data_IF_205238193948
#
_entry.id   IF_205238193948
#
_cell.length_a   1.000
_cell.length_b   1.000
_cell.length_c   1.000
_cell.angle_alpha   90.00
_cell.angle_beta   90.00
_cell.angle_gamma   90.00
#
_symmetry.space_group_name_H-M   'P 1'
#
loop_
_entity.id
_entity.type
_entity.pdbx_description
1 polymer ?
#
# COMPACT_ATOMS: atom_id res chain seq x y z
N UNK A 1 -21.91 4.62 6.87
CA UNK A 1 -22.48 3.09 6.33
C UNK A 1 -21.95 3.00 4.90
N UNK A 2 -21.29 3.42 4.33
CA UNK A 2 -21.60 3.52 3.01
C UNK A 2 -20.95 2.07 2.73
N UNK A 3 -21.45 0.79 2.65
CA UNK A 3 -21.27 0.01 1.77
C UNK A 3 -20.94 0.21 -0.09
N UNK A 4 -20.21 0.51 -0.43
CA UNK A 4 -20.28 0.85 -1.83
C UNK A 4 -18.99 0.14 -2.75
N UNK A 5 -18.84 -1.09 -1.90
CA UNK A 5 -18.36 -2.28 -2.59
C UNK A 5 -18.54 -3.31 -3.25
N UNK A 6 -18.95 -2.71 -4.81
CA UNK A 6 -19.59 -3.27 -5.72
C UNK A 6 -18.39 -4.18 -6.20
N UNK A 7 -19.11 -5.60 -6.69
CA UNK A 7 -17.84 -6.53 -7.32
C UNK A 7 -17.20 -5.92 -8.43
N UNK A 8 -16.85 -4.84 -9.15
CA UNK A 8 -16.59 -3.88 -10.40
C UNK A 8 -15.21 -3.47 -9.82
N UNK A 9 -15.20 -3.18 -7.94
CA UNK A 9 -14.21 -2.61 -7.44
C UNK A 9 -13.33 -3.84 -6.91
N UNK A 10 -13.91 -4.94 -6.28
CA UNK A 10 -12.77 -6.26 -6.28
C UNK A 10 -12.17 -6.57 -7.45
N UNK A 11 -12.77 -6.29 -8.92
CA UNK A 11 -12.49 -7.03 -10.33
C UNK A 11 -11.59 -6.08 -10.08
N UNK A 12 -11.61 -4.63 -10.59
CA UNK A 12 -10.69 -3.93 -11.23
C UNK A 12 -9.24 -3.90 -10.19
N UNK A 13 -9.70 -4.09 -8.60
CA UNK A 13 -8.37 -4.37 -7.80
C UNK A 13 -7.47 -5.26 -8.31
N UNK A 14 -8.16 -6.78 -8.55
CA UNK A 14 -7.73 -7.88 -8.77
C UNK A 14 -7.10 -7.58 -10.58
N UNK A 15 -7.50 -6.71 -11.58
CA UNK A 15 -6.89 -6.30 -12.77
C UNK A 15 -5.53 -5.83 -12.74
N UNK A 16 -5.81 -5.06 -11.75
CA UNK A 16 -4.89 -4.26 -11.51
C UNK A 16 -3.80 -4.57 -10.58
N UNK A 17 -3.56 -6.19 -9.87
CA UNK A 17 -2.64 -6.48 -9.50
C UNK A 17 -1.68 -7.10 -10.37
N UNK A 18 -2.92 -7.94 -11.39
CA UNK A 18 -2.58 -8.61 -12.75
C UNK A 18 -1.36 -7.68 -13.23
N UNK A 19 -2.19 -6.86 -13.97
CA UNK A 19 -1.15 -5.98 -15.13
C UNK A 19 -0.19 -5.71 -14.28
N UNK A 20 0.15 -5.23 -12.92
CA UNK A 20 1.40 -4.39 -12.10
C UNK A 20 2.44 -6.05 -12.34
N UNK A 21 2.02 -6.92 -11.93
CA UNK A 21 2.73 -8.25 -11.46
C UNK A 21 3.33 -8.05 -12.91
N UNK A 22 2.44 -8.31 -13.85
CA UNK A 22 3.18 -8.55 -14.94
C UNK A 22 4.30 -7.69 -15.81
N UNK A 23 3.95 -6.43 -15.71
CA UNK A 23 5.48 -5.83 -15.52
C UNK A 23 6.52 -5.96 -15.20
N UNK A 24 5.80 -6.12 -13.48
CA UNK A 24 7.61 -5.57 -12.29
C UNK A 24 8.12 -7.14 -12.62
N UNK A 25 7.13 -8.37 -12.08
CA UNK A 25 7.99 -9.53 -11.85
C UNK A 25 9.25 -9.85 -13.21
N UNK A 26 9.20 -10.02 -14.08
CA UNK A 26 10.05 -10.16 -15.51
C UNK A 26 11.17 -9.36 -15.12
N UNK A 27 11.35 -8.30 -14.02
CA UNK A 27 12.46 -7.37 -13.94
C UNK A 27 13.05 -7.44 -12.34
N UNK A 28 12.24 -8.21 -11.69
CA UNK A 28 12.34 -8.76 -10.49
C UNK A 28 13.45 -9.95 -10.46
N UNK A 29 12.74 -11.05 -11.42
CA UNK A 29 13.16 -12.46 -11.99
C UNK A 29 14.79 -11.81 -12.58
N UNK A 30 14.78 -11.13 -13.24
CA UNK A 30 16.19 -10.53 -13.88
C UNK A 30 17.13 -10.24 -12.86
N UNK A 31 16.81 -9.19 -11.86
CA UNK A 31 17.49 -8.67 -11.01
C UNK A 31 17.82 -9.74 -9.75
N UNK A 32 17.33 -10.87 -9.43
CA UNK A 32 17.03 -11.52 -7.89
C UNK A 32 17.27 -12.90 -8.21
N UNK A 33 17.09 -13.54 -9.34
CA UNK A 33 16.79 -14.57 -10.22
C UNK A 33 16.62 -16.04 -9.07
N UNK A 34 15.33 -15.80 -8.52
CA UNK A 34 14.92 -16.58 -6.98
C UNK A 34 14.56 -17.84 -7.77
N UNK A 35 14.84 -19.24 -7.49
CA UNK A 35 14.15 -20.39 -8.02
C UNK A 35 12.94 -20.65 -6.88
N UNK A 36 13.24 -20.43 -5.57
CA UNK A 36 11.64 -20.12 -4.64
C UNK A 36 11.37 -18.82 -4.19
N UNK A 37 10.17 -18.49 -4.37
CA UNK A 37 9.53 -17.45 -4.00
C UNK A 37 8.14 -17.81 -2.66
N UNK A 38 8.43 -16.45 -1.74
CA UNK A 38 7.05 -16.75 -0.50
C UNK A 38 6.39 -15.25 -0.73
N UNK A 39 5.38 -15.25 -0.40
CA UNK A 39 4.20 -13.54 -0.43
C UNK A 39 3.53 -14.01 0.48
N UNK A 40 3.93 -13.26 1.13
CA UNK A 40 3.55 -13.24 3.09
C UNK A 40 2.04 -11.65 2.50
N UNK A 41 1.36 -11.71 3.02
CA UNK A 41 -0.01 -10.98 2.66
C UNK A 41 -0.55 -11.33 1.06
N UNK A 42 -0.48 -12.13 0.69
CA UNK A 42 -0.55 -12.39 -0.46
C UNK A 42 -2.00 -12.57 -1.40
N UNK A 43 -3.26 -12.31 -0.42
CA UNK A 43 -4.41 -12.30 -0.88
C UNK A 43 -4.61 -13.25 -1.78
N UNK A 44 -5.25 -13.87 -2.72
CA UNK A 44 -5.71 -14.76 -3.64
C UNK A 44 -4.42 -15.33 -4.28
N UNK A 45 -3.44 -14.93 -4.19
CA UNK A 45 -2.13 -15.07 -4.86
C UNK A 45 -2.25 -14.28 -6.29
N UNK A 46 -2.22 -13.42 -6.57
CA UNK A 46 -1.92 -13.09 -8.04
C UNK A 46 -0.85 -12.97 -8.23
N UNK A 47 0.25 -12.27 -7.19
CA UNK A 47 1.62 -12.23 -7.59
C UNK A 47 2.39 -13.35 -7.87
N UNK A 48 2.06 -14.03 -6.95
CA UNK A 48 2.60 -15.60 -7.36
C UNK A 48 2.11 -16.65 -8.10
N UNK A 49 0.99 -16.35 -8.87
CA UNK A 49 0.33 -16.54 -10.04
C UNK A 49 1.21 -16.60 -11.43
N UNK A 50 1.54 -14.79 -11.24
CA UNK A 50 2.57 -14.28 -12.41
C UNK A 50 4.02 -14.78 -11.97
N UNK A 51 4.54 -15.52 -11.33
CA UNK A 51 5.90 -16.06 -10.85
C UNK A 51 6.06 -17.04 -11.72
N UNK A 52 4.37 -17.87 -11.07
CA UNK A 52 4.63 -19.35 -11.75
C UNK A 52 4.32 -19.68 -13.15
N UNK A 53 3.71 -18.39 -13.59
CA UNK A 53 3.64 -18.32 -15.47
C UNK A 53 4.61 -18.38 -16.04
N UNK A 54 6.02 -17.25 -15.21
CA UNK A 54 6.95 -17.19 -15.62
C UNK A 54 8.50 -18.32 -15.22
N UNK A 55 7.73 -19.29 -15.22
CA UNK A 55 8.68 -20.15 -14.89
C UNK A 55 9.35 -20.98 -13.14
N UNK A 56 8.78 -20.10 -12.26
CA UNK A 56 9.11 -20.44 -10.82
C UNK A 56 8.06 -21.38 -10.23
N UNK A 57 8.83 -22.59 -9.64
CA UNK A 57 8.12 -23.84 -9.29
C UNK A 57 7.73 -24.01 -7.57
N UNK A 58 8.17 -23.66 -7.21
CA UNK A 58 8.72 -23.40 -5.47
C UNK A 58 7.91 -22.06 -5.36
N UNK A 59 6.71 -22.23 -4.70
CA UNK A 59 5.65 -20.68 -4.44
C UNK A 59 5.14 -20.90 -3.50
N UNK A 60 4.99 -20.32 -2.23
CA UNK A 60 4.24 -19.94 -0.80
C UNK A 60 3.44 -18.79 -0.59
N UNK A 61 2.05 -18.94 -0.50
CA UNK A 61 1.43 -17.42 -0.34
C UNK A 61 1.50 -17.41 1.25
N UNK A 62 1.17 -16.93 2.02
CA UNK A 62 1.13 -16.67 3.24
C UNK A 62 -0.69 -15.46 3.43
N UNK A 63 -1.60 -15.86 4.13
CA UNK A 63 -2.54 -14.84 3.81
C UNK A 63 -3.35 -14.69 5.21
N UNK A 64 -4.60 -14.19 5.77
CA UNK A 64 -5.49 -14.16 6.88
C UNK A 64 -6.58 -15.37 6.66
N UNK A 65 -7.04 -16.06 7.31
CA UNK A 65 -8.12 -17.21 7.45
C UNK A 65 -9.68 -16.87 6.77
N UNK A 66 -9.26 -15.28 6.18
CA UNK A 66 -10.74 -14.72 5.55
C UNK A 66 -10.37 -14.45 4.02
N UNK A 67 -9.38 -14.82 3.45
CA UNK A 67 -9.09 -15.09 1.74
C UNK A 67 -10.07 -16.31 2.12
N UNK A 68 -11.23 -16.02 0.47
CA UNK A 68 -11.43 -17.33 0.09
C UNK A 68 -10.82 -17.99 -0.69
N UNK A 69 -11.23 -19.65 -0.48
CA UNK A 69 -9.92 -20.74 -1.16
C UNK A 69 -10.44 -21.14 -2.52
N UNK A 70 -11.65 -20.55 -2.88
CA UNK A 70 -12.62 -20.68 -3.93
C UNK A 70 -11.63 -19.70 -5.12
N UNK A 71 -11.50 -18.93 -4.54
CA UNK A 71 -10.67 -17.70 -5.48
C UNK A 71 -9.32 -17.52 -5.96
N UNK A 72 -8.46 -18.66 -5.28
CA UNK A 72 -6.82 -19.06 -5.45
C UNK A 72 -6.58 -18.57 -6.57
N UNK A 73 -5.58 -18.32 -6.85
CA UNK A 73 -5.07 -18.15 -8.47
C UNK A 73 -3.62 -18.86 -7.91
N UNK A 74 -3.59 -19.37 -7.29
CA UNK A 74 -2.33 -20.57 -6.88
C UNK A 74 -3.12 -21.98 -6.39
N UNK A 75 -2.16 -22.94 -6.28
CA UNK A 75 -2.80 -24.13 -5.31
C UNK A 75 -3.04 -24.40 -4.29
N UNK A 76 -4.13 -24.73 -3.74
CA UNK A 76 -4.52 -24.84 -2.34
C UNK A 76 -3.29 -25.16 -1.52
N UNK A 77 -2.81 -26.04 -1.61
CA UNK A 77 -1.38 -26.66 -1.19
C UNK A 77 -0.36 -25.81 -1.15
N UNK A 78 -0.18 -24.66 -1.97
CA UNK A 78 0.85 -23.23 -2.17
C UNK A 78 0.43 -22.09 -0.83
N UNK A 79 -1.16 -22.28 -0.59
CA UNK A 79 -1.56 -21.30 0.06
C UNK A 79 -1.62 -21.79 1.87
N UNK A 80 -1.10 -20.98 2.60
CA UNK A 80 -1.34 -21.28 4.23
C UNK A 80 -1.97 -20.38 4.84
N UNK A 81 -3.23 -20.28 6.02
CA UNK A 81 -3.61 -19.65 5.93
C UNK A 81 -2.77 -19.57 7.51
N UNK A 82 -2.35 -17.73 7.85
CA UNK A 82 -2.07 -17.19 8.97
C UNK A 82 -2.24 -15.89 9.89
N UNK A 83 -2.25 -16.00 10.70
CA UNK A 83 -2.30 -14.00 11.23
C UNK A 83 -0.90 -13.56 11.39
N UNK A 84 -0.86 -12.27 10.24
CA UNK A 84 0.33 -12.12 10.37
C UNK A 84 0.24 -11.00 11.08
N UNK A 85 -0.36 -10.68 12.34
CA UNK A 85 -0.04 -9.85 13.54
C UNK A 85 1.27 -10.83 14.31
N UNK A 86 0.94 -12.19 14.44
CA UNK A 86 2.05 -12.92 15.21
C UNK A 86 3.31 -13.28 14.20
N UNK A 87 3.98 -13.63 15.05
CA UNK A 87 5.82 -13.85 14.18
C UNK A 87 5.31 -15.27 13.79
N UNK A 88 5.74 -15.41 12.27
CA UNK A 88 5.95 -16.76 11.40
C UNK A 88 7.07 -17.20 11.53
N UNK A 89 6.83 -18.29 11.19
CA UNK A 89 8.56 -19.33 11.25
C UNK A 89 7.82 -20.28 10.46
N UNK A 90 8.55 -21.06 9.49
CA UNK A 90 8.15 -22.03 8.23
C UNK A 90 9.38 -23.07 8.49
N UNK A 91 10.72 -22.80 9.25
CA UNK A 91 11.65 -23.74 9.34
C UNK A 91 12.20 -24.04 8.11
N UNK A 92 11.89 -23.12 6.72
CA UNK A 92 12.96 -23.04 5.70
C UNK A 92 12.59 -22.14 5.11
N UNK A 93 13.41 -21.24 4.24
CA UNK A 93 13.89 -20.09 3.71
C UNK A 93 13.71 -20.11 1.72
N UNK A 94 13.11 -18.66 1.94
CA UNK A 94 13.14 -18.92 0.13
C UNK A 94 14.17 -17.82 -0.14
N UNK A 95 14.31 -17.72 -1.71
CA UNK A 95 15.44 -17.23 -2.34
C UNK A 95 14.72 -15.61 -2.91
N UNK A 96 13.29 -15.26 -2.51
CA UNK A 96 12.83 -14.71 -2.50
C UNK A 96 11.34 -14.54 -1.96
N UNK A 97 11.23 -12.86 -0.82
CA UNK A 97 10.38 -12.70 -0.16
C UNK A 97 9.29 -11.58 -0.48
N UNK A 98 7.77 -12.29 -0.92
CA UNK A 98 7.43 -10.58 -1.72
C UNK A 98 6.68 -10.13 0.14
N UNK A 99 5.65 -8.99 0.01
CA UNK A 99 4.98 -8.44 0.74
C UNK A 99 4.54 -6.99 0.37
N UNK A 100 3.56 -6.68 -0.46
CA UNK A 100 3.15 -5.99 -0.81
C UNK A 100 1.81 -5.64 -0.72
N UNK A 101 1.79 -4.17 -0.45
CA UNK A 101 0.50 -3.31 0.11
C UNK A 101 -0.46 -4.30 1.32
N UNK A 102 0.55 -4.39 2.40
CA UNK A 102 0.22 -5.33 3.30
C UNK A 102 0.43 -4.71 4.34
N UNK A 103 1.57 -4.15 5.22
CA UNK A 103 2.06 -3.50 6.88
C UNK A 103 0.54 -2.56 6.92
N UNK A 104 0.23 -2.06 6.32
CA UNK A 104 -0.44 -0.67 6.52
C UNK A 104 -1.67 -1.26 7.03
N UNK A 105 -2.33 -2.33 7.18
CA UNK A 105 -3.01 -2.62 7.67
C UNK A 105 -3.27 -3.94 8.52
N UNK A 106 -1.83 -3.98 9.54
CA UNK A 106 -1.58 -4.27 10.59
C UNK A 106 -1.47 -3.46 11.28
N UNK A 107 -1.08 -3.50 13.09
CA UNK A 107 -1.59 -2.29 13.73
C UNK A 107 -0.28 -1.63 13.90
N UNK A 108 0.29 -0.84 14.29
CA UNK A 108 2.08 -0.49 14.50
C UNK A 108 2.71 -0.66 15.18
N UNK A 109 2.08 -1.34 16.10
CA UNK A 109 2.57 -2.45 17.36
C UNK A 109 3.43 -3.96 16.59
N UNK A 110 2.83 -3.74 15.63
CA UNK A 110 3.08 -5.16 14.90
C UNK A 110 4.29 -5.15 13.94
N UNK A 111 4.61 -3.86 13.26
CA UNK A 111 5.56 -3.44 12.62
C UNK A 111 6.67 -4.04 12.56
N UNK A 112 7.32 -4.39 13.78
CA UNK A 112 9.06 -5.27 14.72
C UNK A 112 8.83 -6.75 13.77
N UNK A 113 7.75 -7.07 14.86
CA UNK A 113 7.07 -8.53 14.55
C UNK A 113 6.90 -9.21 12.93
N UNK A 114 6.82 -7.92 12.22
CA UNK A 114 6.27 -8.06 10.90
C UNK A 114 7.37 -8.65 10.15
N UNK A 115 8.73 -7.48 10.20
CA UNK A 115 9.61 -7.17 9.30
C UNK A 115 10.37 -8.06 9.62
N UNK A 116 10.53 -9.01 11.52
CA UNK A 116 10.97 -9.88 11.78
C UNK A 116 10.48 -11.00 11.54
N UNK A 117 9.30 -11.54 10.73
CA UNK A 117 8.54 -12.52 10.24
C UNK A 117 9.36 -12.53 8.57
N UNK A 118 9.48 -11.29 8.02
CA UNK A 118 10.08 -11.35 6.34
C UNK A 118 11.51 -11.93 6.72
N UNK A 119 12.41 -11.09 7.63
CA UNK A 119 13.87 -10.84 7.43
C UNK A 119 14.33 -12.51 8.10
N UNK A 120 13.38 -13.10 8.55
CA UNK A 120 13.57 -14.82 8.72
C UNK A 120 13.74 -15.82 7.62
N UNK A 121 12.95 -15.15 6.94
CA UNK A 121 11.91 -15.97 5.27
C UNK A 121 13.41 -16.17 3.95
N UNK A 122 14.15 -14.88 3.98
CA UNK A 122 14.91 -14.56 3.27
C UNK A 122 15.80 -13.60 3.00
N UNK A 123 16.88 -13.65 2.32
CA UNK A 123 18.00 -12.44 1.72
C UNK A 123 17.45 -11.71 1.02
N UNK A 124 16.59 -11.63 0.33
CA UNK A 124 16.25 -10.65 -0.59
C UNK A 124 14.49 -11.15 -0.30
N UNK A 125 14.40 -8.93 -0.16
CA UNK A 125 12.60 -9.37 0.14
C UNK A 125 12.59 -7.89 -0.93
N UNK A 126 11.04 -8.30 -1.39
CA UNK A 126 10.23 -6.99 -2.13
C UNK A 126 8.70 -7.05 -1.75
N UNK A 127 9.27 -5.20 -1.19
CA UNK A 127 8.43 -4.85 -0.01
C UNK A 127 7.48 -3.29 -0.67
N UNK A 128 6.83 -3.45 -0.03
CA UNK A 128 5.85 -2.08 -0.34
C UNK A 128 4.44 -2.30 1.08
N UNK A 129 4.22 -0.42 0.96
CA UNK A 129 3.47 -0.43 2.20
C UNK A 129 2.93 1.01 2.31
N UNK A 130 1.70 1.67 1.81
CA UNK A 130 0.73 2.74 1.93
C UNK A 130 1.77 3.44 2.71
N UNK A 131 2.01 4.81 2.26
CA UNK A 131 2.32 6.05 2.49
C UNK A 131 1.17 6.68 3.18
N UNK A 132 1.56 7.20 4.11
CA UNK A 132 0.27 8.48 4.98
C UNK A 132 -0.56 9.38 3.78
N UNK A 133 -1.69 8.96 4.54
CA UNK A 133 -2.89 9.65 3.51
C UNK A 133 -2.94 8.92 1.94
N UNK A 134 -2.34 7.90 1.82
CA UNK A 134 -2.40 7.30 0.77
C UNK A 134 -4.23 6.98 0.46
N UNK A 135 -4.40 6.17 1.95
CA UNK A 135 -6.27 5.65 1.66
C UNK A 135 -5.76 4.30 1.41
N UNK A 136 -7.36 3.90 1.48
CA UNK A 136 -7.35 2.57 1.12
C UNK A 136 -8.30 1.75 2.57
N UNK A 137 -8.75 0.38 2.69
CA UNK A 137 -9.81 -0.18 2.91
C UNK A 137 -9.14 -0.52 4.05
N UNK A 138 -9.28 -0.69 5.13
CA UNK A 138 -8.94 -0.91 6.90
C UNK A 138 -7.70 -0.27 6.94
N UNK A 139 -6.95 0.82 5.68
CA UNK A 139 -5.26 1.06 6.86
C UNK A 139 -5.53 1.97 8.15
N UNK A 140 -4.79 0.82 8.69
CA UNK A 140 -4.34 1.45 10.38
C UNK A 140 -3.00 1.79 10.76
N UNK A 141 -2.20 1.69 9.56
CA UNK A 141 -0.53 2.30 9.81
C UNK A 141 -0.03 2.28 8.61
N UNK A 142 -0.38 3.50 7.97
CA UNK A 142 -0.14 4.06 7.00
C UNK A 142 1.72 4.47 7.41
N UNK A 143 2.39 4.52 6.48
CA UNK A 143 3.95 4.60 6.89
C UNK A 143 5.00 5.40 6.02
N UNK A 144 5.93 6.06 6.12
CA UNK A 144 6.88 6.04 5.26
C UNK A 144 7.76 5.08 4.81
N UNK A 145 8.04 4.98 3.41
CA UNK A 145 9.31 4.34 3.56
C UNK A 145 10.14 3.82 4.55
N UNK A 146 11.07 5.34 4.75
CA UNK A 146 11.95 5.22 5.76
C UNK A 146 11.91 4.67 7.03
N UNK A 147 10.69 4.44 7.74
CA UNK A 147 10.39 3.82 8.80
C UNK A 147 10.80 2.38 8.67
N UNK A 148 9.68 1.99 7.68
CA UNK A 148 10.23 0.46 7.08
C UNK A 148 11.53 0.48 6.70
N UNK A 149 12.27 1.16 6.10
CA UNK A 149 13.58 0.59 5.89
C UNK A 149 14.49 1.07 7.19
N UNK A 150 14.29 1.72 8.18
CA UNK A 150 14.80 1.55 9.58
C UNK A 150 14.34 0.33 10.28
N UNK A 151 13.01 -0.33 9.84
CA UNK A 151 13.34 -1.74 10.53
C UNK A 151 14.05 -2.70 10.36
N UNK A 152 14.55 -2.26 8.47
CA UNK A 152 15.12 -3.46 7.86
C UNK A 152 15.99 -3.19 8.30
N UNK A 153 16.87 -2.28 8.18
CA UNK A 153 18.29 -1.56 8.60
C UNK A 153 18.73 -2.15 9.87
N UNK A 154 18.02 -2.52 10.88
CA UNK A 154 18.17 -2.89 12.17
C UNK A 154 18.42 -4.10 12.09
N UNK A 155 17.87 -4.79 11.12
CA UNK A 155 17.93 -6.36 10.57
C UNK A 155 19.25 -6.94 9.73
N UNK A 156 19.96 -5.70 9.27
CA UNK A 156 21.21 -5.78 8.40
C UNK A 156 20.76 -5.94 7.19
N UNK A 157 19.49 -5.49 6.67
CA UNK A 157 19.05 -5.30 5.45
C UNK A 157 19.03 -3.85 4.81
N UNK A 158 19.68 -3.30 3.39
CA UNK A 158 19.78 -2.79 2.96
C UNK A 158 18.73 -2.30 1.87
N UNK A 159 18.27 -1.22 1.81
CA UNK A 159 16.84 -0.64 0.90
C UNK A 159 17.65 -0.94 -0.60
N UNK A 160 17.44 -0.88 -1.43
CA UNK A 160 17.33 -1.46 -2.76
C UNK A 160 16.54 -0.41 -3.66
N UNK A 161 16.81 1.01 -3.97
CA UNK A 161 15.39 1.48 -4.93
C UNK A 161 16.02 1.88 -6.62
N UNK A 162 15.73 0.37 -7.11
CA UNK A 162 15.70 0.07 -8.85
C UNK A 162 14.61 -0.20 -9.11
N UNK A 163 13.62 -0.32 -8.74
CA UNK A 163 12.25 -0.85 -9.95
C UNK A 163 11.42 0.87 -9.64
N UNK A 164 11.09 1.32 -8.78
CA UNK A 164 10.16 2.79 -8.96
C UNK A 164 10.98 3.79 -10.03
N UNK A 165 11.82 3.90 -10.20
CA UNK A 165 12.14 4.69 -11.41
C UNK A 165 11.95 3.86 -12.91
N UNK A 166 11.88 2.70 -13.13
CA UNK A 166 11.55 2.47 -14.14
C UNK A 166 10.01 2.36 -14.60
N UNK A 167 8.99 2.09 -13.83
CA UNK A 167 7.74 2.00 -13.87
C UNK A 167 7.37 3.16 -13.19
N UNK A 168 7.99 4.33 -13.17
CA UNK A 168 7.29 5.77 -12.37
C UNK A 168 6.54 6.63 -13.79
N UNK A 169 6.25 6.40 -14.59
CA UNK A 169 6.05 7.14 -16.26
C UNK A 169 5.01 5.21 -16.26
N UNK A 170 4.92 3.94 -16.12
CA UNK A 170 4.49 2.79 -16.82
C UNK A 170 2.95 2.82 -15.91
N UNK A 171 1.39 3.22 -17.16
CA UNK A 171 0.36 3.24 -16.52
C UNK A 171 -0.07 1.90 -16.61
N UNK A 172 0.73 0.95 -16.33
CA UNK A 172 0.30 -0.37 -16.48
C UNK A 172 0.42 -1.53 -15.40
N UNK A 173 1.51 -0.10 -14.69
CA UNK A 173 2.03 -0.75 -13.18
C UNK A 173 0.89 0.32 -11.86
N UNK A 174 0.22 -0.24 -11.36
CA UNK A 174 -0.46 0.32 -10.22
C UNK A 174 0.08 1.67 -9.74
N UNK A 175 -0.15 2.56 -9.32
CA UNK A 175 0.70 3.44 -8.88
C UNK A 175 1.28 3.89 -7.26
N UNK A 176 0.20 3.03 -6.45
CA UNK A 176 0.82 2.44 -5.45
C UNK A 176 1.83 1.81 -5.17
N UNK A 177 1.95 0.78 -5.71
CA UNK A 177 3.20 -0.05 -5.96
C UNK A 177 4.42 0.79 -6.60
N UNK A 178 4.39 1.15 -7.80
CA UNK A 178 5.47 2.00 -8.18
C UNK A 178 5.62 3.31 -7.09
N UNK A 179 4.95 3.93 -6.23
CA UNK A 179 5.63 4.68 -5.00
C UNK A 179 6.56 4.05 -4.21
N UNK A 180 5.74 2.56 -3.81
CA UNK A 180 6.42 2.45 -2.48
C UNK A 180 7.19 0.79 -2.54
N UNK A 181 7.52 0.24 -3.77
CA UNK A 181 7.78 -0.94 -3.86
C UNK A 181 9.62 -0.90 -3.46
N UNK A 182 10.24 -1.63 -3.14
CA UNK A 182 11.60 -1.53 -2.33
C UNK A 182 11.89 -3.01 -2.38
N UNK A 183 12.91 -3.10 -3.06
CA UNK A 183 14.13 -4.25 -2.47
C UNK A 183 14.76 -3.79 -1.12
N UNK A 184 14.86 -4.87 -0.31
CA UNK A 184 15.40 -4.86 0.77
C UNK A 184 16.33 -6.09 1.01
N UNK A 185 18.06 -6.12 0.32
CA UNK A 185 18.64 -6.59 0.77
C UNK A 185 19.67 -7.27 1.81
N UNK A 186 20.19 -8.12 2.22
CA UNK A 186 20.74 -8.83 3.20
C UNK A 186 22.01 -8.16 3.08
N UNK A 187 22.89 -6.98 3.91
CA UNK A 187 24.14 -6.86 3.52
C UNK A 187 25.21 -7.48 3.44
N UNK A 188 25.29 -8.78 3.78
CA UNK A 188 26.39 -9.85 4.29
C UNK A 188 25.62 -10.82 2.46
N UNK A 189 24.67 -10.16 2.29
CA UNK A 189 24.43 -11.29 1.10
C UNK A 189 24.69 -10.48 -0.09
N UNK A 190 24.76 -9.37 -0.29
CA UNK A 190 24.64 -8.78 -1.50
C UNK A 190 25.49 -8.58 -2.56
N UNK A 191 26.91 -9.05 -2.55
CA UNK A 191 27.60 -9.79 -3.20
C UNK A 191 27.49 -10.75 -3.94
N UNK A 192 26.39 -10.90 -3.37
CA UNK A 192 25.31 -12.77 -4.50
C UNK A 192 24.57 -12.30 -5.15
N UNK A 193 24.31 -10.94 -5.33
CA UNK A 193 23.15 -10.13 -6.20
C UNK A 193 23.63 -8.84 -6.82
N UNK A 194 24.65 -8.95 -7.80
CA UNK A 194 25.79 -7.99 -8.38
C UNK A 194 24.11 -7.10 -8.91
N UNK A 195 23.23 -7.54 -9.65
CA UNK A 195 22.45 -6.87 -10.37
C UNK A 195 21.50 -6.02 -9.58
N UNK A 196 21.02 -6.56 -8.60
CA UNK A 196 20.85 -5.48 -7.32
C UNK A 196 21.84 -4.60 -7.18
N UNK A 197 22.74 -4.83 -7.04
CA UNK A 197 23.87 -4.18 -6.51
C UNK A 197 24.42 -2.59 -7.29
N UNK A 198 23.66 -3.11 -8.61
CA UNK A 198 24.22 -1.52 -9.58
C UNK A 198 23.03 -0.32 -9.27
N UNK A 199 22.09 -0.86 -8.40
CA UNK A 199 20.84 0.11 -8.09
C UNK A 199 21.04 0.35 -6.20
N UNK A 200 22.29 0.04 -5.78
CA UNK A 200 22.58 0.04 -4.07
C UNK A 200 23.13 1.10 -4.20
N UNK A 201 22.34 2.16 -3.44
CA UNK A 201 22.53 3.44 -3.04
C UNK A 201 23.31 2.96 -1.46
N UNK A 202 23.95 3.99 -1.14
CA UNK A 202 25.03 3.55 -0.18
C UNK A 202 23.56 4.46 0.97
N UNK A 203 23.77 3.67 2.36
CA UNK A 203 22.26 3.94 2.99
C UNK A 203 22.58 5.24 3.34
N UNK A 204 23.11 6.26 3.02
CA UNK A 204 23.60 7.90 2.97
C UNK A 204 22.76 8.33 1.82
N UNK A 205 22.10 8.04 0.91
CA UNK A 205 21.44 8.96 0.23
C UNK A 205 19.81 9.39 -0.09
N UNK A 206 19.13 9.48 1.40
CA UNK A 206 18.33 10.57 1.52
C UNK A 206 16.33 11.03 0.68
N UNK A 207 16.27 9.73 -0.34
CA UNK A 207 15.12 10.26 -0.93
C UNK A 207 14.28 8.46 -0.77
N UNK A 208 13.78 7.91 0.22
CA UNK A 208 12.75 6.50 0.12
C UNK A 208 11.62 7.58 0.17
N UNK A 209 11.03 8.12 0.88
CA UNK A 209 9.86 9.21 0.65
C UNK A 209 9.35 10.29 -0.57
N UNK A 210 8.72 9.14 -1.51
CA UNK A 210 8.19 9.90 -2.74
C UNK A 210 6.73 9.53 -2.39
N UNK A 211 6.04 11.18 -2.91
CA UNK A 211 4.48 11.04 -3.43
C UNK A 211 4.56 10.52 -4.86
N UNK A 212 3.98 9.94 -5.29
CA UNK A 212 3.47 9.72 -6.73
C UNK A 212 2.18 11.00 -7.23
N UNK A 213 2.29 11.58 -8.35
CA UNK A 213 1.68 12.54 -9.09
C UNK A 213 0.70 12.38 -8.92
N UNK A 214 0.20 11.14 -9.59
CA UNK A 214 -1.61 10.39 -9.24
C UNK A 214 -2.18 11.00 -7.64
N UNK A 215 -0.90 9.92 -6.53
CA UNK A 215 -1.80 10.40 -5.62
C UNK A 215 -2.02 11.90 -5.08
N UNK A 216 -1.05 12.53 -5.19
CA UNK A 216 -0.97 14.16 -4.92
C UNK A 216 -2.18 14.83 -5.75
N UNK A 217 -2.42 14.51 -7.35
CA UNK A 217 -2.83 15.77 -7.58
C UNK A 217 -5.13 14.91 -7.64
N UNK A 218 -5.08 13.53 -7.06
CA UNK A 218 -6.41 13.18 -6.75
C UNK A 218 -6.28 13.80 -5.23
N UNK A 219 -5.46 13.59 -4.39
CA UNK A 219 -5.46 14.09 -3.22
C UNK A 219 -5.86 15.94 -3.06
N UNK A 220 -5.39 16.32 -3.86
CA UNK A 220 -5.59 17.88 -4.07
C UNK A 220 -6.72 18.51 -4.40
N UNK A 221 -6.93 17.67 -5.53
CA UNK A 221 -8.43 17.63 -6.12
C UNK A 221 -9.60 17.66 -5.16
N UNK A 222 -9.27 16.35 -4.64
CA UNK A 222 -10.82 15.96 -3.75
C UNK A 222 -10.95 17.41 -2.64
N UNK A 223 -9.36 17.18 -2.06
CA UNK A 223 -9.53 19.01 -0.96
C UNK A 223 -10.26 20.20 -1.60
N UNK A 224 -9.97 20.72 -3.20
CA UNK A 224 -10.12 21.68 -3.46
C UNK A 224 -12.06 21.28 -3.82
N UNK A 225 -12.29 20.12 -4.27
CA UNK A 225 -13.66 20.20 -4.42
C UNK A 225 -14.24 20.49 -2.88
N UNK A 226 -14.13 19.58 -1.92
CA UNK A 226 -14.59 19.91 -0.87
C UNK A 226 -14.70 21.62 -0.10
N UNK A 227 -13.56 22.06 -0.22
CA UNK A 227 -13.68 23.73 -0.14
C UNK A 227 -14.65 24.41 -0.84
N UNK A 228 -14.19 24.35 -1.81
CA UNK A 228 -15.55 24.74 -2.88
C UNK A 228 -17.22 24.75 -2.59
N UNK A 229 -17.33 23.42 -1.87
CA UNK A 229 -18.31 22.52 -1.44
C UNK A 229 -18.95 23.53 -0.18
N UNK A 230 -17.85 23.98 0.69
CA UNK A 230 -18.08 24.63 2.31
C UNK A 230 -18.31 25.93 2.01
N UNK A 231 -17.56 26.27 0.50
CA UNK A 231 -17.90 28.25 0.32
C UNK A 231 -19.37 28.53 0.07
N UNK A 232 -19.57 27.15 -0.52
CA UNK A 232 -21.22 27.77 -1.03
C UNK A 232 -22.06 26.97 0.23
N UNK A 233 -21.67 26.32 1.49
CA UNK A 233 -22.46 26.25 2.40
C UNK A 233 -22.62 27.11 3.08
N UNK A 234 -21.41 27.86 3.57
CA UNK A 234 -21.13 28.89 4.13
C UNK A 234 -21.85 30.10 3.58
N UNK A 235 -22.46 30.07 2.54
CA UNK A 235 -23.04 31.50 1.66
C UNK A 235 -24.32 31.26 2.18
N UNK A 236 -24.78 30.05 1.98
CA UNK A 236 -26.47 30.12 1.89
C UNK A 236 -26.46 29.72 3.63
N UNK A 237 -25.83 29.35 4.54
CA UNK A 237 -25.76 29.98 5.67
C UNK A 237 -25.90 31.55 6.47
N UNK A 238 -24.96 32.16 5.31
CA UNK A 238 -25.25 33.46 6.12
C UNK A 238 -26.15 34.43 5.07
N UNK A 239 -26.76 34.06 4.34
CA UNK A 239 -28.00 34.21 3.02
C UNK A 239 -29.13 33.82 4.64
N UNK A 240 -29.67 32.32 4.50
CA UNK A 240 -30.27 32.21 5.63
C UNK A 240 -30.42 33.38 7.31
N UNK A 241 -29.24 33.02 7.80
CA UNK A 241 -28.69 34.40 8.53
C UNK A 241 -29.43 35.61 8.43
N UNK A 242 -29.11 35.96 7.76
CA UNK A 242 -29.48 37.34 7.09
C UNK A 242 -31.05 37.83 6.73
N UNK A 243 -31.70 36.44 6.54
CA UNK A 243 -33.22 36.44 6.32
C UNK A 243 -33.49 36.36 7.51
N UNK A 244 -33.12 35.80 8.67
CA UNK A 244 -33.87 35.60 10.03
C UNK A 244 -33.79 36.56 10.68
N UNK A 245 -32.50 37.38 10.51
CA UNK A 245 -32.41 38.47 11.69
C UNK A 245 -33.58 39.13 10.92
N UNK A 246 -33.69 40.13 9.77
CA UNK A 246 -34.59 40.87 8.75
C UNK A 246 -36.02 39.86 9.41
N UNK A 247 -36.65 38.93 9.62
CA UNK A 247 -37.50 38.70 10.06
C UNK A 247 -37.84 38.77 11.36
N UNK A 248 -36.70 38.89 12.31
CA UNK A 248 -36.88 38.87 13.81
C UNK A 248 -37.36 40.23 13.75
N UNK A 249 -36.45 41.20 13.18
CA UNK A 249 -36.57 42.71 13.42
C UNK A 249 -38.14 43.09 13.06
N UNK A 250 -38.71 42.49 12.04
CA UNK A 250 -39.85 42.86 11.56
C UNK A 250 -40.94 42.16 12.17
N UNK A 251 -41.13 41.30 12.64
CA UNK A 251 -42.05 40.95 13.90
C UNK A 251 -41.58 41.73 15.89
N UNK A 252 -40.54 42.01 15.73
CA UNK A 252 -40.59 42.38 17.11
C UNK A 252 -40.29 44.18 17.23
N UNK A 253 -41.01 44.99 15.77
CA UNK A 253 -41.47 46.29 15.77
C UNK A 253 -42.62 46.20 15.32
N UNK A 254 -43.68 45.25 15.73
CA UNK A 254 -45.52 45.46 15.55
C UNK A 254 -46.00 44.80 16.90
N UNK A 255 -45.22 44.95 17.63
CA UNK A 255 -45.68 44.46 19.28
C UNK A 255 -44.78 45.86 20.22
N UNK A 256 -45.04 47.07 19.38
CA UNK A 256 -45.38 48.64 20.35
C UNK A 256 -46.56 48.66 20.75
N UNK A 257 -47.26 48.30 22.23
CA UNK A 257 -48.61 48.67 22.05
C UNK A 257 -48.52 50.27 22.41
N UNK A 258 -49.58 50.92 21.51
CA UNK A 258 -50.26 51.87 21.31
C UNK A 258 -49.74 52.94 22.74
N UNK A 259 -49.43 54.33 23.13
CA UNK A 259 -48.90 55.21 23.80
C UNK A 259 -50.66 55.72 24.16
N UNK A 260 -50.94 55.69 24.97
CA UNK A 260 -51.88 56.62 26.09
C UNK A 260 -51.47 58.00 25.92
#
# INVERSE_FOLDING_TARGET
>A
MNDDYTQDFFAALTQGAWRSARQVVPLVLELSRPSSVIDVGCGVGIWLSVFKELGIKDCMGIDGDYVDRSSLEILLDEFQPFDLENSLALGRTFDLVVSLEVAEHLPEECAETFVDSLTRLGDVILFSAAIPLQGGTHHVNEQWPDYWATHFLNRGYAPIDCLRKRFWRNDDVEWWYVQNILFFVKKSSLSNYPHLSTGYYDAALEQLSLVHPRLYTTKTKALQDDIVALERHAAELQELNSQLQKKWRSSTSKDQPGKF
#
